data_IF_615761274622
#
_entry.id   IF_615761274622
#
_cell.length_a   1.000
_cell.length_b   1.000
_cell.length_c   1.000
_cell.angle_alpha   90.00
_cell.angle_beta   90.00
_cell.angle_gamma   90.00
#
_symmetry.space_group_name_H-M   'P 1'
#
loop_
_entity.id
_entity.type
_entity.pdbx_description
1 polymer ?
#
# COMPACT_ATOMS: atom_id res chain seq x y z
N UNK A 1 -1.39 -11.48 49.81
CA UNK A 1 -0.27 -10.84 48.94
C UNK A 1 0.60 -11.34 47.70
N UNK A 2 -0.03 -10.71 46.48
CA UNK A 2 0.44 -11.31 44.89
C UNK A 2 -0.29 -9.90 44.41
N UNK A 3 0.26 -9.20 43.85
CA UNK A 3 0.06 -7.93 42.60
C UNK A 3 1.53 -7.71 42.22
N UNK A 4 2.29 -8.59 41.88
CA UNK A 4 3.41 -8.14 41.17
C UNK A 4 3.82 -8.78 39.54
N UNK A 5 2.47 -8.97 39.03
CA UNK A 5 2.64 -9.56 37.53
C UNK A 5 2.09 -8.68 36.42
N UNK A 6 1.76 -7.38 36.35
CA UNK A 6 1.56 -6.68 35.47
C UNK A 6 2.19 -5.89 34.82
N UNK A 7 3.57 -5.92 35.37
CA UNK A 7 4.53 -4.83 34.80
C UNK A 7 5.41 -4.95 33.81
N UNK A 8 5.58 -5.97 33.47
CA UNK A 8 6.82 -6.52 32.28
C UNK A 8 6.19 -6.68 30.74
N UNK A 9 4.69 -6.58 30.57
CA UNK A 9 3.81 -6.64 28.89
C UNK A 9 4.06 -5.59 28.57
N UNK A 10 4.11 -4.14 29.34
CA UNK A 10 4.35 -2.93 28.59
C UNK A 10 5.05 -2.20 27.71
N UNK A 11 6.36 -3.01 28.50
CA UNK A 11 7.96 -2.39 27.71
C UNK A 11 7.94 -3.43 26.48
N UNK A 12 7.63 -4.83 26.20
CA UNK A 12 7.54 -5.63 25.05
C UNK A 12 6.97 -4.74 23.72
N UNK A 13 5.94 -4.23 24.23
CA UNK A 13 5.30 -3.63 23.00
C UNK A 13 5.79 -2.18 22.79
N UNK A 14 5.97 -1.60 23.62
CA UNK A 14 6.61 -0.11 23.51
C UNK A 14 7.77 -0.03 22.62
N UNK A 15 8.86 -0.93 23.02
CA UNK A 15 10.14 -1.86 22.28
C UNK A 15 9.95 -1.94 20.63
N UNK A 16 9.15 -2.90 20.56
CA UNK A 16 8.66 -3.23 18.91
C UNK A 16 8.09 -2.37 18.10
N UNK A 17 7.00 -1.62 19.39
CA UNK A 17 6.54 -0.44 17.95
C UNK A 17 7.24 0.79 17.82
N UNK A 18 8.35 1.31 18.65
CA UNK A 18 9.43 1.98 18.26
C UNK A 18 10.28 1.88 17.23
N UNK A 19 10.52 0.29 17.02
CA UNK A 19 11.23 -0.51 16.49
C UNK A 19 10.80 -0.16 14.99
N UNK A 20 10.01 -0.46 15.04
CA UNK A 20 8.44 -0.76 13.68
C UNK A 20 8.42 0.50 12.86
N UNK A 21 8.70 1.57 13.90
CA UNK A 21 8.24 3.52 13.74
C UNK A 21 9.39 3.76 12.55
N UNK A 22 10.62 3.50 13.56
CA UNK A 22 12.27 3.82 12.87
C UNK A 22 12.37 3.31 11.57
N UNK A 23 11.59 2.13 11.26
CA UNK A 23 12.04 1.12 10.56
C UNK A 23 10.82 1.80 9.29
N UNK A 24 9.79 1.86 9.32
CA UNK A 24 8.51 2.93 8.79
C UNK A 24 9.49 4.15 7.86
N UNK A 25 9.71 4.65 8.84
CA UNK A 25 10.31 6.08 8.67
C UNK A 25 11.24 6.51 7.39
N UNK A 26 12.46 5.36 8.02
CA UNK A 26 13.66 5.25 7.08
C UNK A 26 13.20 4.87 5.67
N UNK A 27 11.89 3.94 5.36
CA UNK A 27 11.67 3.62 4.26
C UNK A 27 10.36 4.48 3.62
N UNK A 28 9.50 5.37 4.14
CA UNK A 28 9.23 6.36 3.37
C UNK A 28 10.35 7.51 3.17
N UNK A 29 11.20 7.54 3.72
CA UNK A 29 12.71 8.96 3.07
C UNK A 29 13.21 8.27 2.07
N UNK A 30 13.26 7.43 1.96
CA UNK A 30 13.70 6.30 0.65
C UNK A 30 12.70 5.82 -1.02
N UNK A 31 11.40 6.46 -0.19
CA UNK A 31 10.41 6.37 -1.60
C UNK A 31 10.60 7.21 -2.26
N UNK A 32 10.58 6.73 -3.50
CA UNK A 32 10.91 7.87 -4.16
C UNK A 32 8.49 7.33 -5.10
N UNK A 33 8.76 8.71 -6.26
CA UNK A 33 7.24 8.51 -7.27
C UNK A 33 7.62 7.98 -7.70
N UNK A 34 6.70 7.22 -8.61
CA UNK A 34 6.52 6.66 -9.36
C UNK A 34 7.31 6.78 -10.81
N UNK A 35 8.19 6.65 -11.22
CA UNK A 35 8.96 6.78 -12.65
C UNK A 35 8.80 5.60 -13.33
N UNK A 36 8.43 5.66 -14.40
CA UNK A 36 7.88 4.97 -15.81
C UNK A 36 9.26 4.71 -16.48
N UNK A 37 10.69 5.36 -16.60
CA UNK A 37 11.72 5.28 -16.98
C UNK A 37 12.54 4.32 -16.15
N UNK A 38 12.08 4.39 -14.94
CA UNK A 38 12.99 3.20 -13.95
C UNK A 38 12.26 2.04 -13.74
N UNK A 39 10.88 2.26 -14.35
CA UNK A 39 9.92 1.01 -13.91
C UNK A 39 10.31 -0.28 -15.08
N UNK A 40 10.22 -1.71 -14.75
CA UNK A 40 10.68 -2.58 -15.96
C UNK A 40 9.65 -2.54 -16.49
N UNK A 41 9.19 -2.16 -17.48
CA UNK A 41 7.98 -2.56 -18.09
C UNK A 41 8.01 -3.53 -19.10
N UNK A 42 6.82 -4.59 -18.57
CA UNK A 42 6.62 -5.28 -19.13
C UNK A 42 5.75 -5.05 -20.36
N UNK A 43 5.97 -5.33 -21.74
CA UNK A 43 5.10 -5.26 -22.60
C UNK A 43 4.54 -6.91 -23.19
N UNK A 44 3.23 -6.91 -23.33
CA UNK A 44 2.91 -8.30 -23.90
C UNK A 44 2.69 -8.01 -25.65
N UNK A 45 2.27 -8.39 -26.42
CA UNK A 45 2.04 -7.61 -27.84
C UNK A 45 0.32 -8.02 -27.64
N UNK A 46 -0.07 -6.44 -27.79
CA UNK A 46 -1.75 -6.10 -27.89
C UNK A 46 -2.55 -6.28 -26.83
N UNK A 47 -1.61 -5.99 -25.50
CA UNK A 47 -1.55 -5.50 -24.20
C UNK A 47 -1.23 -4.14 -23.82
N UNK A 48 -1.67 -3.78 -22.37
CA UNK A 48 -1.08 -2.57 -21.66
C UNK A 48 -0.03 -2.93 -21.84
N UNK A 49 1.30 -1.82 -21.23
CA UNK A 49 1.92 -2.36 -20.50
C UNK A 49 2.33 -2.10 -19.03
N UNK A 50 2.63 -2.99 -18.32
CA UNK A 50 2.66 -2.72 -16.60
C UNK A 50 3.77 -2.67 -16.37
N UNK A 51 3.88 -2.46 -14.86
CA UNK A 51 5.02 -2.55 -14.29
C UNK A 51 4.52 -2.84 -12.61
N UNK A 52 5.29 -4.02 -11.93
CA UNK A 52 5.14 -4.83 -10.83
C UNK A 52 6.07 -3.70 -9.97
N UNK A 53 5.58 -2.87 -8.85
CA UNK A 53 6.43 -2.05 -7.92
C UNK A 53 6.33 -2.67 -6.61
N UNK A 54 6.73 -2.04 -5.62
CA UNK A 54 6.30 -2.10 -4.15
C UNK A 54 6.83 -0.94 -3.68
N UNK A 55 5.25 -0.47 -3.27
CA UNK A 55 5.14 1.03 -3.05
C UNK A 55 4.18 0.95 -1.41
N UNK A 56 4.38 1.73 -0.55
CA UNK A 56 3.79 2.54 0.70
C UNK A 56 2.53 2.97 0.09
N UNK A 57 1.06 2.68 1.08
CA UNK A 57 -0.01 3.07 0.57
C UNK A 57 -0.56 4.16 1.56
N UNK A 58 -0.21 5.61 1.32
CA UNK A 58 -0.64 6.69 2.28
C UNK A 58 -1.44 6.69 3.37
N UNK A 59 -1.73 7.04 4.45
CA UNK A 59 -2.30 7.36 5.42
C UNK A 59 -3.41 8.21 4.89
N UNK A 60 -4.05 8.84 3.91
CA UNK A 60 -4.59 9.81 3.32
C UNK A 60 -5.43 9.06 2.45
N UNK A 61 -5.66 7.98 2.06
CA UNK A 61 -6.33 7.25 1.24
C UNK A 61 -7.53 7.00 1.72
N UNK A 62 -8.57 6.94 1.58
CA UNK A 62 -9.63 6.34 2.38
C UNK A 62 -10.74 5.58 1.59
N UNK A 63 -11.12 5.24 2.38
CA UNK A 63 -13.00 4.28 1.80
C UNK A 63 -13.54 5.40 1.21
N UNK A 64 -14.72 4.65 0.61
CA UNK A 64 -16.15 5.28 0.85
C UNK A 64 -16.67 5.37 2.16
N UNK A 65 -16.83 4.77 3.28
CA UNK A 65 -17.47 4.69 4.44
C UNK A 65 -16.66 5.48 5.09
N UNK A 66 -15.09 5.90 5.52
CA UNK A 66 -14.59 6.62 5.56
C UNK A 66 -14.62 8.52 5.69
N UNK A 67 -15.41 8.61 4.42
CA UNK A 67 -15.16 9.64 3.70
C UNK A 67 -15.73 10.65 4.51
N UNK A 68 -16.25 11.98 4.72
CA UNK A 68 -17.38 12.90 5.58
C UNK A 68 -17.95 12.95 4.57
N UNK A 69 -19.69 13.14 4.86
CA UNK A 69 -20.59 13.59 3.76
C UNK A 69 -20.78 14.92 3.59
N UNK A 70 -19.85 15.01 2.76
CA UNK A 70 -19.34 16.35 2.05
C UNK A 70 -19.90 16.22 0.83
N UNK A 71 -20.18 17.25 -0.08
CA UNK A 71 -20.61 17.55 -1.20
C UNK A 71 -19.07 17.90 -2.08
N UNK A 72 -18.01 17.70 -0.80
CA UNK A 72 -16.72 18.59 -1.72
C UNK A 72 -16.13 17.21 -2.69
N UNK A 73 -15.52 17.46 -4.07
CA UNK A 73 -15.25 16.41 -4.66
C UNK A 73 -13.99 16.09 -3.60
N UNK A 74 -13.94 14.76 -3.21
CA UNK A 74 -12.27 14.62 -2.55
C UNK A 74 -11.62 13.31 -2.78
N UNK A 75 -10.45 14.03 -3.62
CA UNK A 75 -9.45 13.32 -4.46
C UNK A 75 -9.12 11.33 -3.49
N UNK A 76 -9.66 11.87 -2.08
CA UNK A 76 -8.74 10.81 -1.16
C UNK A 76 -9.73 9.33 -1.89
N UNK A 77 -10.74 9.34 -1.80
CA UNK A 77 -11.38 7.86 -2.61
C UNK A 77 -10.92 7.66 -3.81
N UNK A 78 -10.49 8.49 -4.77
CA UNK A 78 -9.91 8.17 -6.29
C UNK A 78 -8.46 7.35 -6.16
N UNK A 79 -7.99 8.07 -4.94
CA UNK A 79 -6.30 7.55 -4.49
C UNK A 79 -6.69 6.27 -4.09
N UNK A 80 -8.19 5.88 -3.05
CA UNK A 80 -8.30 4.41 -2.95
C UNK A 80 -8.58 3.75 -3.22
N UNK A 81 -9.06 3.75 -4.66
CA UNK A 81 -9.85 2.77 -5.56
C UNK A 81 -8.36 2.71 -6.34
N UNK A 82 -7.47 3.82 -6.67
CA UNK A 82 -6.42 3.20 -7.55
C UNK A 82 -5.18 2.23 -6.72
N UNK A 83 -5.42 2.66 -5.83
CA UNK A 83 -4.36 1.92 -4.60
C UNK A 83 -4.81 0.13 -4.34
N UNK A 84 -5.96 -0.07 -4.55
CA UNK A 84 -6.78 -1.56 -3.99
C UNK A 84 -6.84 -1.69 -5.73
N UNK A 85 -7.08 -1.08 -6.72
CA UNK A 85 -7.12 -1.84 -7.95
C UNK A 85 -5.77 -2.15 -8.57
N UNK A 86 -4.59 -1.76 -8.46
CA UNK A 86 -3.19 -1.70 -8.46
C UNK A 86 -3.03 -2.97 -7.43
N UNK A 87 -3.01 -3.49 -6.23
CA UNK A 87 -3.16 -4.32 -5.72
C UNK A 87 -3.87 -5.92 -5.88
N UNK A 88 -5.21 -5.36 -5.81
CA UNK A 88 -5.99 -6.20 -6.37
C UNK A 88 -5.82 -6.74 -8.15
N UNK A 89 -4.91 -6.23 -8.97
CA UNK A 89 -4.24 -6.68 -10.09
C UNK A 89 -3.01 -7.42 -9.99
N UNK A 90 -2.18 -7.25 -8.66
CA UNK A 90 -0.86 -8.19 -8.91
C UNK A 90 -1.49 -8.94 -8.02
N UNK A 91 -2.35 -9.05 -7.03
CA UNK A 91 -2.30 -10.47 -6.00
C UNK A 91 -3.16 -11.44 -7.46
N UNK A 92 -4.14 -11.04 -8.23
CA UNK A 92 -5.34 -11.69 -9.29
C UNK A 92 -4.50 -11.87 -10.67
N UNK A 93 -3.42 -11.89 -10.44
CA UNK A 93 -2.71 -12.26 -11.54
C UNK A 93 -1.66 -13.57 -10.95
N UNK A 94 -1.47 -13.87 -9.97
CA UNK A 94 -1.10 -14.83 -9.04
C UNK A 94 -2.02 -16.10 -8.60
N UNK A 95 -2.77 -15.22 -8.05
CA UNK A 95 -3.86 -16.20 -7.60
C UNK A 95 -5.35 -15.92 -8.14
N UNK A 96 -6.08 -16.10 -8.97
CA UNK A 96 -7.57 -16.14 -9.64
C UNK A 96 -9.13 -16.47 -8.73
N UNK A 97 -8.64 -16.72 -7.59
CA UNK A 97 -9.80 -16.58 -6.78
C UNK A 97 -9.44 -15.47 -5.51
N UNK A 98 -8.87 -14.57 -5.86
CA UNK A 98 -8.91 -13.16 -5.07
C UNK A 98 -9.54 -12.29 -5.42
N UNK A 99 -10.37 -11.84 -4.16
CA UNK A 99 -11.64 -10.72 -4.74
C UNK A 99 -11.20 -9.49 -4.33
N UNK A 100 -12.01 -8.53 -4.63
CA UNK A 100 -12.36 -7.29 -4.02
C UNK A 100 -11.78 -7.17 -2.66
N UNK A 101 -13.09 -7.54 -2.00
CA UNK A 101 -12.75 -7.71 -0.40
C UNK A 101 -11.64 -7.73 -0.21
N UNK A 102 -11.02 -8.44 -0.10
CA UNK A 102 -9.26 -8.98 -0.10
C UNK A 102 -8.78 -8.48 -0.16
N UNK A 103 -8.61 -7.23 -1.15
CA UNK A 103 -7.77 -6.12 -1.56
C UNK A 103 -8.26 -5.31 -0.88
N UNK A 104 -9.09 -4.66 -0.99
CA UNK A 104 -9.86 -3.11 0.54
C UNK A 104 -9.08 -3.87 2.26
N UNK A 105 -8.90 -5.05 2.56
CA UNK A 105 -8.69 -5.04 3.98
C UNK A 105 -7.30 -5.39 3.64
N UNK A 106 -6.83 -6.27 2.74
CA UNK A 106 -5.56 -5.65 2.54
C UNK A 106 -4.66 -4.04 2.65
N UNK A 107 -5.54 -2.96 1.72
CA UNK A 107 -4.93 -1.45 1.61
C UNK A 107 -5.41 -1.40 2.99
N UNK A 108 -6.72 -1.28 3.70
CA UNK A 108 -6.34 -0.48 4.83
C UNK A 108 -5.51 -1.12 6.23
N UNK A 109 -5.59 -2.30 5.93
CA UNK A 109 -4.44 -2.94 6.83
C UNK A 109 -2.86 -2.33 6.51
N UNK A 110 -2.05 -2.13 5.36
CA UNK A 110 -1.07 -1.77 5.26
C UNK A 110 -1.14 -0.39 5.15
N UNK A 111 -1.99 0.12 5.24
CA UNK A 111 -2.30 1.55 5.35
C UNK A 111 -1.98 1.86 6.72
N UNK A 112 -2.81 1.23 7.74
CA UNK A 112 -2.61 1.35 8.85
C UNK A 112 -1.33 0.92 9.70
N UNK A 113 -0.61 -0.46 8.66
CA UNK A 113 0.76 -0.57 9.00
C UNK A 113 2.06 0.32 8.74
N UNK A 114 2.06 0.81 7.61
CA UNK A 114 2.85 1.68 6.52
C UNK A 114 3.68 0.46 5.81
N UNK A 115 2.96 -0.53 5.93
CA UNK A 115 4.03 -1.79 5.10
C UNK A 115 3.75 -1.51 3.71
N UNK A 116 5.12 -1.47 2.78
CA UNK A 116 5.34 -1.81 1.36
C UNK A 116 4.49 -2.66 0.62
N UNK A 117 3.58 -2.26 0.29
CA UNK A 117 2.65 -3.34 -0.77
C UNK A 117 3.28 -3.92 -2.14
N UNK A 118 3.11 -4.89 -2.59
CA UNK A 118 3.36 -5.32 -3.89
C UNK A 118 1.86 -4.70 -5.15
N UNK A 119 2.61 -4.00 -5.84
CA UNK A 119 1.46 -3.14 -6.90
C UNK A 119 1.31 -3.35 -8.64
N UNK A 120 0.61 -3.76 -9.36
CA UNK A 120 0.45 -3.65 -10.49
C UNK A 120 -0.20 -2.42 -11.30
N UNK A 121 0.83 -1.60 -11.62
CA UNK A 121 0.46 0.16 -12.25
C UNK A 121 0.49 -0.75 -13.92
N UNK A 122 -0.70 -0.31 -14.54
CA UNK A 122 -0.74 -0.45 -16.22
C UNK A 122 -0.71 1.33 -16.50
N UNK A 123 0.44 1.46 -17.70
CA UNK A 123 0.68 2.82 -17.83
C UNK A 123 -0.52 3.30 -18.69
N UNK A 124 -1.13 2.59 -18.94
CA UNK A 124 -2.53 3.57 -19.29
C UNK A 124 -3.59 3.90 -18.48
N UNK A 125 -3.52 3.64 -17.01
CA UNK A 125 -4.52 3.85 -16.18
C UNK A 125 -4.68 5.20 -15.49
N UNK A 126 -3.57 5.63 -16.00
CA UNK A 126 -2.52 7.38 -15.31
C UNK A 126 -2.29 7.39 -13.74
N UNK A 127 -2.48 6.27 -13.13
CA UNK A 127 -2.02 5.73 -11.80
C UNK A 127 -0.34 6.11 -11.32
N UNK A 128 -0.16 7.12 -10.57
CA UNK A 128 1.41 6.80 -10.42
C UNK A 128 1.31 6.49 -8.56
N UNK A 129 1.59 5.90 -7.79
CA UNK A 129 1.66 5.73 -6.83
C UNK A 129 2.82 6.87 -6.18
N UNK A 130 2.77 7.83 -4.97
CA UNK A 130 3.63 8.45 -4.26
C UNK A 130 5.05 8.03 -3.71
N UNK A 131 4.79 6.82 -3.23
CA UNK A 131 5.82 6.13 -2.37
C UNK A 131 6.56 4.71 -2.94
N UNK A 132 6.94 4.80 -4.01
CA UNK A 132 7.64 3.67 -4.44
C UNK A 132 8.89 3.41 -3.85
N UNK A 133 8.86 2.57 -2.86
CA UNK A 133 9.97 1.72 -2.51
C UNK A 133 11.13 0.75 -3.52
N UNK A 134 10.18 0.05 -4.22
CA UNK A 134 11.35 -0.79 -5.04
C UNK A 134 10.49 -0.96 -6.25
N UNK A 135 11.13 -1.34 -7.73
CA UNK A 135 10.96 -1.68 -8.42
C UNK A 135 10.78 -3.26 -8.59
N UNK A 136 9.66 -4.45 -9.11
CA UNK A 136 10.05 -5.73 -8.93
C UNK A 136 10.35 -6.09 -10.29
N UNK A 137 11.80 -6.76 -10.89
CA UNK A 137 11.74 -7.17 -11.84
C UNK A 137 11.20 -8.79 -11.99
N UNK A 138 10.48 -9.25 -12.88
CA UNK A 138 10.10 -10.20 -13.20
C UNK A 138 9.47 -10.75 -14.45
#
# INVERSE_FOLDING_TARGET
>A
MTEQLTFLLDDLTNTTAVTKNEKIINVRDKAQPFDIRNAHAKHLPGRVGFADVLAIIPCDVWSADELPRSVKQDNHFDMYIDYVTALWRYRRAQDKSFFWDEAEEICKAARESQEPQPLRIYFDSGFKPQYVTKYLEG
#
